data_IF_342523983477
#
_entry.id   IF_342523983477
#
_cell.length_a   1.000
_cell.length_b   1.000
_cell.length_c   1.000
_cell.angle_alpha   90.00
_cell.angle_beta   90.00
_cell.angle_gamma   90.00
#
_symmetry.space_group_name_H-M   'P 1'
#
loop_
_entity.id
_entity.type
_entity.pdbx_description
1 polymer ?
#
# COMPACT_ATOMS: atom_id res chain seq x y z
N UNK A 1 -22.31 -4.04 8.37
CA UNK A 1 -21.74 -4.12 7.15
C UNK A 1 -21.92 -4.75 5.87
N UNK A 2 -21.78 -3.71 4.90
CA UNK A 2 -22.29 -3.28 3.58
C UNK A 2 -22.43 -4.81 3.07
N UNK A 3 -23.42 -5.35 2.33
CA UNK A 3 -23.51 -6.73 2.10
C UNK A 3 -23.41 -6.57 0.07
N UNK A 4 -23.03 -7.21 -0.70
CA UNK A 4 -22.65 -7.23 -2.10
C UNK A 4 -23.74 -8.48 -2.67
N UNK A 5 -24.40 -7.27 -3.57
CA UNK A 5 -25.18 -8.24 -3.99
C UNK A 5 -24.68 -8.19 -5.94
N UNK A 6 -24.33 -9.22 -6.79
CA UNK A 6 -23.69 -9.53 -7.82
C UNK A 6 -24.74 -9.62 -8.85
N UNK A 7 -24.74 -8.48 -9.87
CA UNK A 7 -25.65 -8.34 -11.12
C UNK A 7 -24.95 -9.21 -12.18
N UNK A 8 -25.94 -10.31 -12.51
CA UNK A 8 -25.11 -11.05 -13.56
C UNK A 8 -25.57 -10.83 -15.04
N UNK A 9 -26.17 -9.59 -14.75
CA UNK A 9 -26.90 -8.87 -16.33
C UNK A 9 -25.84 -9.00 -17.57
N UNK A 10 -24.91 -8.70 -16.96
CA UNK A 10 -23.79 -9.28 -18.76
C UNK A 10 -23.38 -10.33 -18.77
N UNK A 11 -23.92 -11.55 -17.84
CA UNK A 11 -23.45 -12.79 -18.31
C UNK A 11 -24.69 -13.84 -17.89
N UNK A 12 -25.73 -13.07 -18.29
CA UNK A 12 -27.08 -13.78 -18.12
C UNK A 12 -26.93 -15.07 -19.29
N UNK A 13 -26.71 -15.43 -19.67
CA UNK A 13 -26.27 -16.39 -20.72
C UNK A 13 -25.39 -17.79 -20.29
N UNK A 14 -24.63 -17.46 -19.31
CA UNK A 14 -23.34 -18.19 -18.77
C UNK A 14 -23.38 -18.66 -17.33
N UNK A 15 -24.51 -19.79 -16.90
CA UNK A 15 -24.95 -20.18 -15.49
C UNK A 15 -23.79 -20.68 -15.10
N UNK A 16 -22.45 -20.97 -15.68
CA UNK A 16 -20.98 -21.28 -14.30
C UNK A 16 -20.45 -19.79 -13.90
N UNK A 17 -20.77 -18.68 -14.38
CA UNK A 17 -20.28 -17.15 -14.22
C UNK A 17 -21.34 -16.89 -13.15
N UNK A 18 -22.79 -17.35 -12.94
CA UNK A 18 -23.87 -16.92 -12.16
C UNK A 18 -24.11 -17.61 -10.95
N UNK A 19 -23.22 -19.07 -11.11
CA UNK A 19 -22.74 -19.86 -9.96
C UNK A 19 -21.36 -19.22 -9.18
N UNK A 20 -21.20 -19.39 -10.28
CA UNK A 20 -19.59 -18.13 -9.56
C UNK A 20 -19.84 -17.31 -8.60
N UNK A 21 -20.83 -15.77 -8.91
CA UNK A 21 -21.32 -14.90 -8.76
C UNK A 21 -21.81 -15.49 -6.96
N UNK A 22 -22.71 -16.84 -7.34
CA UNK A 22 -23.80 -17.11 -5.91
C UNK A 22 -22.75 -17.67 -4.91
N UNK A 23 -21.26 -18.15 -5.18
CA UNK A 23 -20.74 -18.58 -4.24
C UNK A 23 -19.70 -17.25 -3.62
N UNK A 24 -19.82 -16.45 -4.00
CA UNK A 24 -19.05 -15.34 -3.40
C UNK A 24 -19.44 -13.91 -3.18
N UNK A 25 -20.82 -13.77 -3.39
CA UNK A 25 -22.35 -12.61 -3.15
C UNK A 25 -22.75 -13.28 -2.02
N UNK A 26 -23.18 -11.57 -1.29
CA UNK A 26 -24.36 -12.39 -0.35
C UNK A 26 -25.72 -12.20 -0.67
N UNK A 27 -26.14 -11.51 -2.23
CA UNK A 27 -27.44 -11.89 -3.21
C UNK A 27 -26.89 -11.71 -4.51
N UNK A 28 -28.03 -12.94 -5.08
CA UNK A 28 -27.74 -12.41 -6.78
C UNK A 28 -29.00 -11.56 -7.42
N UNK A 29 -28.23 -10.26 -8.06
CA UNK A 29 -29.29 -9.63 -8.32
C UNK A 29 -29.70 -9.54 -9.67
N UNK A 30 -30.81 -9.43 -10.10
CA UNK A 30 -31.73 -9.95 -11.58
C UNK A 30 -32.22 -8.65 -11.72
N UNK A 31 -31.43 -8.36 -12.59
CA UNK A 31 -32.23 -6.93 -14.07
C UNK A 31 -33.21 -7.39 -14.55
N UNK A 32 -34.54 -7.08 -14.55
CA UNK A 32 -35.48 -7.81 -15.59
C UNK A 32 -36.17 -6.07 -16.01
N UNK A 33 -35.57 -5.72 -17.05
CA UNK A 33 -36.01 -5.21 -18.74
C UNK A 33 -37.02 -5.58 -19.73
N UNK A 34 -38.11 -4.77 -19.59
CA UNK A 34 -38.88 -4.98 -20.60
C UNK A 34 -39.10 -4.25 -21.62
N UNK A 35 -38.27 -4.03 -21.75
CA UNK A 35 -37.42 -3.27 -23.23
C UNK A 35 -38.69 -1.95 -23.89
N UNK A 36 -39.22 -1.50 -22.63
CA UNK A 36 -40.37 -0.37 -22.69
C UNK A 36 -39.84 0.84 -21.82
N UNK A 37 -39.28 0.72 -20.33
CA UNK A 37 -38.52 1.31 -19.36
C UNK A 37 -37.26 1.76 -19.84
N UNK A 38 -36.86 0.46 -20.13
CA UNK A 38 -35.20 0.62 -20.94
C UNK A 38 -35.20 0.01 -22.28
N UNK A 39 -34.04 0.47 -22.47
CA UNK A 39 -34.05 0.26 -24.68
C UNK A 39 -33.90 -0.82 -25.19
N UNK A 40 -33.20 -1.75 -23.72
CA UNK A 40 -32.97 -2.91 -24.13
C UNK A 40 -33.53 -3.95 -23.27
N UNK A 41 -34.30 -5.18 -23.75
CA UNK A 41 -35.13 -6.15 -22.28
C UNK A 41 -34.04 -7.27 -22.12
N UNK A 42 -33.89 -7.71 -21.28
CA UNK A 42 -33.28 -8.90 -20.38
C UNK A 42 -33.42 -9.99 -21.00
N UNK A 43 -32.74 -11.24 -21.17
CA UNK A 43 -33.51 -12.44 -21.28
C UNK A 43 -34.20 -13.15 -20.90
N UNK A 44 -35.27 -13.63 -21.49
CA UNK A 44 -36.80 -13.97 -21.06
C UNK A 44 -36.69 -15.16 -20.15
N UNK A 45 -37.78 -14.67 -18.75
CA UNK A 45 -37.36 -15.11 -17.47
C UNK A 45 -37.44 -16.51 -17.90
N UNK A 46 -38.42 -17.25 -18.49
CA UNK A 46 -38.64 -18.60 -19.28
C UNK A 46 -37.44 -19.80 -19.01
N UNK A 47 -36.04 -18.64 -19.49
CA UNK A 47 -34.90 -19.23 -20.53
C UNK A 47 -34.14 -19.33 -18.83
N UNK A 48 -34.27 -18.43 -17.65
CA UNK A 48 -33.54 -18.05 -16.61
C UNK A 48 -34.02 -18.79 -15.46
N UNK A 49 -35.35 -19.37 -15.40
CA UNK A 49 -35.65 -20.35 -14.23
C UNK A 49 -35.31 -21.26 -13.47
N UNK A 50 -34.91 -22.21 -14.73
CA UNK A 50 -34.01 -23.51 -13.86
C UNK A 50 -33.12 -23.27 -13.03
N UNK A 51 -31.89 -22.10 -13.68
CA UNK A 51 -30.87 -22.11 -13.48
C UNK A 51 -30.90 -20.88 -12.09
N UNK A 52 -31.70 -20.13 -12.15
CA UNK A 52 -31.78 -19.05 -11.13
C UNK A 52 -32.60 -20.01 -10.23
N UNK A 53 -33.52 -20.85 -10.06
CA UNK A 53 -33.87 -21.82 -8.92
C UNK A 53 -32.99 -22.43 -8.22
N UNK A 54 -31.32 -22.93 -8.72
CA UNK A 54 -30.49 -23.95 -8.40
C UNK A 54 -29.48 -22.80 -7.47
N UNK A 55 -29.93 -21.75 -7.20
CA UNK A 55 -28.65 -20.54 -6.94
C UNK A 55 -29.39 -21.09 -5.31
N UNK A 56 -28.32 -20.71 -4.36
CA UNK A 56 -28.54 -20.72 -2.90
C UNK A 56 -28.52 -18.97 -2.76
N UNK A 57 -28.01 -18.78 -2.86
CA UNK A 57 -27.90 -16.94 -2.11
C UNK A 57 -29.75 -16.45 -2.55
N UNK A 58 -29.94 -15.45 -1.36
CA UNK A 58 -31.37 -14.74 -1.61
C UNK A 58 -31.11 -14.21 -3.44
N UNK A 59 -32.34 -14.12 -3.65
CA UNK A 59 -32.36 -13.38 -5.37
C UNK A 59 -33.25 -11.69 -4.85
N UNK A 60 -32.29 -11.13 -5.53
CA UNK A 60 -33.15 -9.82 -5.55
C UNK A 60 -33.22 -9.03 -6.79
N UNK A 61 -34.61 -8.95 -7.16
CA UNK A 61 -34.95 -8.92 -8.44
C UNK A 61 -35.65 -7.19 -8.20
N UNK A 62 -34.66 -6.69 -9.93
CA UNK A 62 -34.82 -5.33 -9.62
C UNK A 62 -35.41 -5.19 -11.34
N UNK A 63 -36.73 -4.69 -11.31
CA UNK A 63 -38.17 -4.81 -12.07
C UNK A 63 -37.47 -3.28 -12.69
N UNK A 64 -36.81 -2.83 -13.76
CA UNK A 64 -36.91 -2.02 -14.91
C UNK A 64 -38.34 -2.09 -16.23
N UNK A 65 -39.54 -2.21 -15.47
CA UNK A 65 -40.57 -2.39 -16.75
C UNK A 65 -41.62 -1.38 -16.56
N UNK A 66 -42.35 -1.27 -17.39
CA UNK A 66 -43.75 -0.44 -17.20
C UNK A 66 -44.80 -1.08 -16.79
N UNK A 67 -44.87 -2.56 -17.18
CA UNK A 67 -46.24 -3.21 -16.66
C UNK A 67 -45.78 -4.47 -15.60
N UNK A 68 -45.81 -3.93 -14.38
CA UNK A 68 -44.75 -3.96 -13.10
C UNK A 68 -45.29 -5.38 -12.70
N UNK A 69 -47.11 -5.36 -12.80
CA UNK A 69 -47.82 -6.61 -12.63
C UNK A 69 -47.34 -7.65 -12.92
N UNK A 70 -47.34 -7.70 -14.04
CA UNK A 70 -47.17 -8.79 -15.10
C UNK A 70 -45.95 -9.22 -14.87
N UNK A 71 -44.40 -8.79 -14.55
CA UNK A 71 -43.31 -9.13 -14.38
C UNK A 71 -43.00 -9.82 -12.96
N UNK A 72 -44.11 -9.11 -12.67
CA UNK A 72 -43.99 -9.61 -10.62
C UNK A 72 -44.70 -11.41 -10.84
N UNK A 73 -45.90 -11.85 -11.40
CA UNK A 73 -45.91 -12.60 -11.47
C UNK A 73 -44.93 -13.30 -12.66
N UNK A 74 -44.63 -13.32 -13.30
CA UNK A 74 -43.13 -13.88 -13.86
C UNK A 74 -42.09 -14.44 -13.15
N UNK A 75 -41.71 -13.21 -12.10
CA UNK A 75 -40.49 -13.91 -11.38
C UNK A 75 -40.68 -14.24 -9.90
N UNK A 76 -42.27 -14.12 -9.07
CA UNK A 76 -42.93 -14.66 -8.37
C UNK A 76 -42.19 -16.01 -8.11
N UNK A 77 -42.46 -17.23 -9.13
CA UNK A 77 -41.99 -18.12 -9.08
C UNK A 77 -40.51 -19.12 -8.52
N UNK A 78 -39.69 -17.71 -8.64
CA UNK A 78 -38.41 -17.42 -8.27
C UNK A 78 -38.10 -17.66 -6.31
N UNK A 79 -39.74 -16.91 -6.47
CA UNK A 79 -39.22 -16.61 -5.02
C UNK A 79 -38.49 -15.78 -4.08
N UNK A 80 -38.25 -14.99 -4.87
CA UNK A 80 -36.87 -13.59 -4.95
C UNK A 80 -36.97 -13.26 -2.90
N UNK A 81 -35.94 -12.77 -2.48
CA UNK A 81 -36.15 -11.88 -1.49
C UNK A 81 -36.67 -10.63 -1.53
N UNK A 82 -36.07 -9.73 -2.15
CA UNK A 82 -36.58 -8.59 -2.71
C UNK A 82 -37.70 -8.72 -3.86
N UNK A 83 -38.22 -7.56 -4.45
CA UNK A 83 -38.69 -6.84 -5.76
C UNK A 83 -38.42 -6.20 -5.59
N UNK A 84 -37.85 -4.94 -6.24
CA UNK A 84 -37.71 -3.89 -6.13
C UNK A 84 -38.50 -3.14 -7.62
N UNK A 85 -39.26 -1.97 -7.64
CA UNK A 85 -39.93 -1.71 -8.73
C UNK A 85 -39.46 -0.01 -8.84
N UNK A 86 -39.32 0.35 -10.07
CA UNK A 86 -39.00 2.00 -10.25
C UNK A 86 -39.98 3.02 -9.80
N UNK A 87 -39.62 3.98 -8.77
CA UNK A 87 -40.90 4.64 -8.54
C UNK A 87 -41.49 5.50 -10.12
N UNK A 88 -40.85 5.80 -11.24
CA UNK A 88 -41.07 6.58 -12.50
C UNK A 88 -41.66 5.46 -13.57
N UNK A 89 -41.55 4.53 -12.90
CA UNK A 89 -43.03 3.36 -14.12
C UNK A 89 -44.20 3.35 -13.45
N UNK A 90 -44.73 4.01 -12.83
CA UNK A 90 -46.32 3.62 -12.19
C UNK A 90 -46.76 4.96 -11.18
N UNK A 91 -48.01 5.44 -11.45
CA UNK A 91 -48.24 5.87 -10.52
C UNK A 91 -49.29 5.43 -9.41
N UNK A 92 -49.06 3.73 -9.68
CA UNK A 92 -50.05 2.99 -8.69
C UNK A 92 -48.80 2.36 -7.61
N UNK A 93 -48.24 3.14 -7.21
CA UNK A 93 -47.04 2.48 -6.08
C UNK A 93 -47.65 1.91 -4.75
N UNK A 94 -48.40 2.52 -4.04
CA UNK A 94 -49.28 1.67 -3.26
C UNK A 94 -49.93 0.56 -3.43
N UNK A 95 -50.69 -0.12 -4.82
CA UNK A 95 -51.16 -1.00 -5.12
C UNK A 95 -50.18 -1.97 -5.46
N UNK A 96 -49.17 -1.73 -5.91
CA UNK A 96 -47.80 -2.62 -6.20
C UNK A 96 -46.69 -3.08 -5.11
N UNK A 97 -47.08 -2.39 -4.33
CA UNK A 97 -46.25 -2.64 -3.02
C UNK A 97 -47.46 -3.51 -1.77
N UNK A 98 -48.35 -3.44 -2.11
CA UNK A 98 -49.31 -3.95 -1.55
C UNK A 98 -49.61 -5.72 -2.40
N UNK A 99 -49.42 -5.29 -3.32
CA UNK A 99 -49.52 -6.58 -4.59
C UNK A 99 -47.90 -7.45 -4.00
N UNK A 100 -47.10 -7.08 -4.04
CA UNK A 100 -46.07 -7.73 -3.41
C UNK A 100 -45.57 -7.98 -2.26
N UNK A 101 -46.57 -7.65 -1.87
CA UNK A 101 -45.87 -8.47 -0.01
C UNK A 101 -47.64 -9.26 0.57
N UNK A 102 -48.50 -9.51 -0.55
CA UNK A 102 -49.50 -10.50 -0.62
C UNK A 102 -49.00 -11.27 -1.48
N UNK A 103 -48.20 -11.21 -1.86
CA UNK A 103 -47.17 -12.48 -2.31
C UNK A 103 -46.64 -12.83 -1.49
N UNK A 104 -46.09 -12.24 -0.49
CA UNK A 104 -45.13 -13.23 0.58
C UNK A 104 -43.42 -12.71 0.45
N UNK A 105 -43.65 -11.52 -0.55
CA UNK A 105 -42.00 -11.17 -0.72
C UNK A 105 -41.85 -9.64 -0.76
N UNK A 106 -40.46 -9.53 0.07
CA UNK A 106 -40.56 -8.00 0.24
C UNK A 106 -40.55 -6.75 -0.69
N UNK A 107 -41.27 -6.01 -0.55
CA UNK A 107 -41.37 -4.68 -1.54
C UNK A 107 -40.09 -3.49 -1.57
N UNK A 108 -39.71 -3.22 -2.39
CA UNK A 108 -38.59 -2.28 -2.44
C UNK A 108 -39.15 -1.29 -3.70
N UNK A 109 -38.63 0.44 -3.59
CA UNK A 109 -38.70 1.29 -4.67
C UNK A 109 -37.70 1.72 -4.81
N UNK A 110 -36.81 1.58 -6.27
CA UNK A 110 -35.98 1.92 -7.06
C UNK A 110 -35.92 3.53 -7.25
N UNK A 111 -35.32 4.58 -7.25
CA UNK A 111 -35.26 6.02 -8.01
C UNK A 111 -33.92 6.13 -8.81
N UNK A 112 -34.45 6.67 -9.86
CA UNK A 112 -32.99 6.99 -10.59
C UNK A 112 -32.44 8.28 -10.68
N UNK A 113 -31.08 8.23 -10.91
CA UNK A 113 -29.93 9.50 -10.43
C UNK A 113 -30.33 11.00 -10.42
N UNK A 114 -31.71 10.96 -11.41
CA UNK A 114 -32.36 12.27 -12.07
C UNK A 114 -33.34 12.58 -10.55
N UNK A 115 -34.34 11.94 -10.14
CA UNK A 115 -35.16 11.31 -9.52
C UNK A 115 -34.81 12.19 -7.88
N UNK A 116 -35.51 12.97 -7.45
CA UNK A 116 -35.71 13.83 -6.51
C UNK A 116 -36.09 12.92 -5.26
N UNK A 117 -34.81 12.49 -4.17
CA UNK A 117 -35.10 11.57 -2.90
C UNK A 117 -36.33 11.89 -2.39
N UNK A 118 -36.88 12.90 -2.49
CA UNK A 118 -38.67 13.27 -1.60
C UNK A 118 -39.45 12.92 -2.06
N UNK A 119 -39.44 12.62 -3.18
CA UNK A 119 -40.64 11.46 -3.71
C UNK A 119 -40.60 10.58 -3.65
N UNK A 120 -39.64 9.71 -3.20
CA UNK A 120 -40.00 8.01 -2.29
C UNK A 120 -40.88 8.33 -1.20
N UNK A 121 -40.12 9.47 -0.12
CA UNK A 121 -40.43 9.51 1.13
C UNK A 121 -42.23 8.89 1.61
N UNK A 122 -43.13 9.38 1.05
CA UNK A 122 -44.21 8.94 1.16
C UNK A 122 -44.98 7.89 1.22
N UNK A 123 -43.82 6.81 0.92
CA UNK A 123 -43.99 5.71 0.69
C UNK A 123 -43.20 4.38 1.78
N UNK A 124 -42.22 5.05 2.21
CA UNK A 124 -40.97 4.69 3.02
C UNK A 124 -41.77 4.03 4.42
N UNK A 125 -42.57 4.00 4.69
CA UNK A 125 -42.95 3.21 5.38
C UNK A 125 -43.25 1.89 5.42
N UNK A 126 -44.01 1.84 4.12
CA UNK A 126 -44.98 0.51 3.38
C UNK A 126 -43.47 -0.48 2.27
N UNK A 127 -42.15 0.19 2.50
CA UNK A 127 -41.10 -0.75 1.75
C UNK A 127 -40.04 -1.20 2.49
N UNK A 128 -39.45 -2.30 2.46
CA UNK A 128 -38.50 -2.97 2.58
C UNK A 128 -37.29 -2.58 2.15
N UNK A 129 -36.83 -1.94 1.25
CA UNK A 129 -35.85 -1.55 1.07
C UNK A 129 -36.47 -0.27 -0.39
N UNK A 130 -35.21 0.38 0.01
CA UNK A 130 -35.04 1.82 -1.23
C UNK A 130 -33.63 1.66 -1.95
N UNK A 131 -34.03 0.93 -3.08
CA UNK A 131 -32.84 1.46 -4.07
C UNK A 131 -32.50 2.39 -4.70
N UNK A 132 -31.58 3.15 -4.58
CA UNK A 132 -31.09 4.54 -5.23
C UNK A 132 -29.93 4.25 -6.61
N UNK A 133 -30.13 4.78 -7.59
CA UNK A 133 -29.70 4.30 -8.76
C UNK A 133 -28.62 5.10 -8.74
N UNK A 134 -27.10 4.77 -9.13
CA UNK A 134 -26.09 5.22 -9.21
C UNK A 134 -25.74 5.61 -10.81
N UNK A 135 -26.19 4.98 -11.65
CA UNK A 135 -26.22 5.51 -13.17
C UNK A 135 -27.48 5.38 -13.66
N UNK A 136 -27.84 5.69 -14.97
CA UNK A 136 -28.97 5.37 -15.95
C UNK A 136 -29.46 3.83 -16.10
N UNK A 137 -30.67 3.77 -15.81
CA UNK A 137 -31.16 2.45 -15.67
C UNK A 137 -30.85 1.93 -16.93
N UNK A 138 -30.61 0.39 -17.26
CA UNK A 138 -30.54 0.18 -18.62
C UNK A 138 -29.30 -0.93 -19.06
N UNK A 139 -27.98 -0.35 -19.09
CA UNK A 139 -26.66 -0.93 -18.79
C UNK A 139 -26.39 -1.09 -17.67
N UNK A 140 -25.08 -1.99 -17.68
CA UNK A 140 -24.08 -2.44 -16.91
C UNK A 140 -23.00 -1.50 -17.85
N UNK A 141 -21.91 -0.99 -16.60
CA UNK A 141 -20.62 -0.52 -17.25
C UNK A 141 -20.69 0.57 -17.44
N UNK A 142 -21.33 1.59 -16.98
CA UNK A 142 -21.69 2.83 -17.00
C UNK A 142 -20.90 3.59 -15.75
N UNK A 143 -20.15 4.81 -15.97
CA UNK A 143 -19.25 5.69 -14.82
C UNK A 143 -20.72 5.82 -13.42
N UNK A 144 -20.03 5.88 -12.41
CA UNK A 144 -20.64 6.51 -11.24
C UNK A 144 -20.94 7.82 -11.21
N UNK A 145 -22.74 8.08 -10.85
CA UNK A 145 -22.94 9.41 -10.45
C UNK A 145 -23.05 9.59 -9.15
N UNK A 146 -22.55 10.70 -8.53
CA UNK A 146 -22.89 10.96 -7.03
C UNK A 146 -23.93 11.02 -6.54
N UNK A 147 -24.42 10.02 -5.50
CA UNK A 147 -25.62 9.82 -5.05
C UNK A 147 -25.93 10.30 -3.47
N UNK A 148 -24.34 10.59 -3.23
CA UNK A 148 -24.09 10.51 -1.55
C UNK A 148 -25.50 11.00 -0.82
N UNK A 149 -25.67 12.35 -1.44
CA UNK A 149 -26.93 13.26 -0.40
C UNK A 149 -27.91 12.52 -0.26
N UNK A 150 -28.10 11.93 -1.78
CA UNK A 150 -29.55 10.79 -1.25
C UNK A 150 -29.71 9.83 -0.29
N UNK A 151 -28.82 9.14 0.01
CA UNK A 151 -28.00 7.97 0.61
C UNK A 151 -28.10 8.82 1.74
N UNK A 152 -27.76 9.44 2.52
CA UNK A 152 -27.53 10.82 3.62
C UNK A 152 -28.83 11.06 4.26
N UNK A 153 -30.25 11.49 2.89
CA UNK A 153 -31.44 11.99 3.85
C UNK A 153 -31.85 10.52 4.11
N UNK A 154 -31.74 9.52 3.07
CA UNK A 154 -33.12 8.14 3.12
C UNK A 154 -32.23 7.91 4.46
N UNK A 155 -30.79 7.96 4.93
CA UNK A 155 -30.96 7.44 6.61
C UNK A 155 -31.07 8.10 7.45
N UNK A 156 -30.97 9.71 7.37
CA UNK A 156 -31.40 10.53 8.52
C UNK A 156 -33.31 10.34 8.39
N UNK A 157 -33.67 10.21 7.67
CA UNK A 157 -35.45 9.67 7.64
C UNK A 157 -35.51 8.48 8.23
N UNK A 158 -34.56 7.13 7.74
CA UNK A 158 -35.18 5.94 8.14
C UNK A 158 -34.68 6.07 10.20
N UNK A 159 -33.83 6.81 10.20
CA UNK A 159 -33.28 6.82 11.77
C UNK A 159 -34.43 7.86 12.43
N UNK A 160 -34.60 8.89 11.95
CA UNK A 160 -36.12 9.32 12.93
C UNK A 160 -36.92 9.19 12.86
N UNK A 161 -37.48 8.06 12.40
CA UNK A 161 -38.79 7.60 11.59
C UNK A 161 -38.79 5.90 12.41
N UNK A 162 -37.53 5.74 12.91
CA UNK A 162 -37.61 4.13 12.82
C UNK A 162 -37.80 2.83 12.62
N UNK A 163 -37.69 3.66 10.56
CA UNK A 163 -38.31 2.15 10.15
C UNK A 163 -37.45 1.13 9.60
N UNK A 164 -38.23 0.28 8.77
CA UNK A 164 -37.19 -0.84 8.92
C UNK A 164 -36.29 -1.27 7.49
N UNK A 165 -36.42 -0.41 6.53
CA UNK A 165 -36.34 -0.45 5.10
C UNK A 165 -34.48 -0.10 5.21
N UNK A 166 -33.96 -1.06 4.43
CA UNK A 166 -32.41 -1.14 3.98
C UNK A 166 -32.20 -0.47 3.00
N UNK A 167 -31.37 0.37 2.24
CA UNK A 167 -30.47 1.26 1.45
C UNK A 167 -29.73 0.29 0.61
N UNK A 168 -30.36 -0.02 -0.56
CA UNK A 168 -29.41 -0.33 -1.47
C UNK A 168 -28.45 0.76 -2.36
N UNK A 169 -27.53 0.41 -3.73
CA UNK A 169 -26.86 1.22 -4.46
C UNK A 169 -26.85 0.34 -5.51
N UNK A 170 -27.17 0.58 -6.82
CA UNK A 170 -26.83 -0.12 -7.93
C UNK A 170 -26.29 0.94 -9.07
N UNK A 171 -25.55 0.43 -9.61
CA UNK A 171 -24.38 1.26 -11.02
C UNK A 171 -23.07 1.61 -10.91
N UNK A 172 -21.87 1.34 -11.19
CA UNK A 172 -21.13 1.75 -11.34
C UNK A 172 -20.12 1.62 -10.01
N UNK A 173 -20.31 0.72 -9.39
CA UNK A 173 -19.83 -0.26 -7.83
C UNK A 173 -18.65 -0.29 -8.22
N UNK A 174 -17.13 -0.19 -7.59
CA UNK A 174 -15.89 -0.78 -7.65
C UNK A 174 -15.09 -0.40 -6.45
N UNK A 175 -14.31 -0.52 -6.53
CA UNK A 175 -13.36 -0.54 -5.45
C UNK A 175 -12.67 1.02 -5.01
N UNK A 176 -13.06 1.91 -5.55
CA UNK A 176 -13.31 3.71 -5.27
C UNK A 176 -14.47 4.24 -4.96
N UNK A 177 -15.44 3.50 -5.77
CA UNK A 177 -16.99 4.11 -5.77
C UNK A 177 -17.87 3.47 -4.65
N UNK A 178 -17.28 1.91 -4.30
CA UNK A 178 -18.02 1.49 -2.74
C UNK A 178 -17.52 2.30 -1.88
N UNK A 179 -16.81 3.10 -1.39
CA UNK A 179 -16.26 3.86 -0.32
C UNK A 179 -16.85 5.21 -0.16
N UNK A 180 -17.53 5.68 -1.25
CA UNK A 180 -18.50 7.39 -1.21
C UNK A 180 -19.92 6.20 -0.37
N UNK A 181 -20.37 5.27 -0.94
CA UNK A 181 -22.00 4.52 -0.44
C UNK A 181 -21.72 4.12 0.66
N UNK A 182 -20.62 3.81 1.41
CA UNK A 182 -19.97 2.69 2.73
C UNK A 182 -21.61 2.46 4.08
N UNK A 183 -22.20 3.90 3.36
CA UNK A 183 -23.19 3.94 4.36
C UNK A 183 -24.64 2.79 4.04
N UNK A 184 -24.30 2.70 2.84
CA UNK A 184 -25.45 1.86 2.31
C UNK A 184 -25.69 0.45 3.24
N UNK A 185 -26.78 -0.38 2.96
CA UNK A 185 -27.10 -1.61 3.23
C UNK A 185 -26.56 -2.60 2.86
N UNK A 186 -26.82 -2.59 1.40
CA UNK A 186 -26.61 -3.01 0.28
C UNK A 186 -25.92 -2.41 -0.69
N UNK A 187 -24.94 -3.02 -2.01
CA UNK A 187 -24.36 -2.30 -3.04
C UNK A 187 -24.25 -3.62 -3.96
N UNK A 188 -24.82 -2.79 -5.08
CA UNK A 188 -25.18 -4.52 -6.58
C UNK A 188 -23.86 -4.01 -7.21
N UNK A 189 -22.87 -4.84 -7.75
CA UNK A 189 -21.67 -4.85 -8.74
C UNK A 189 -21.92 -5.57 -9.51
N UNK A 190 -21.78 -5.43 -10.49
CA UNK A 190 -21.95 -6.16 -11.88
C UNK A 190 -20.73 -6.11 -12.55
N UNK A 191 -20.47 -5.29 -13.33
CA UNK A 191 -19.20 -5.12 -14.74
C UNK A 191 -17.95 -5.56 -13.84
N UNK A 192 -17.85 -4.77 -12.61
CA UNK A 192 -16.44 -4.44 -11.82
C UNK A 192 -15.84 -6.26 -11.41
N UNK A 193 -17.18 -7.27 -11.45
CA UNK A 193 -16.87 -8.55 -10.61
C UNK A 193 -16.99 -8.99 -12.17
N UNK A 194 -17.77 -9.26 -12.90
CA UNK A 194 -18.12 -10.32 -13.81
C UNK A 194 -16.98 -9.93 -15.39
N UNK A 195 -16.56 -8.82 -15.68
CA UNK A 195 -15.40 -8.14 -16.31
C UNK A 195 -14.38 -8.76 -15.77
N UNK A 196 -13.72 -9.87 -14.41
CA UNK A 196 -12.52 -9.83 -14.42
C UNK A 196 -12.56 -11.58 -14.26
N UNK A 197 -11.48 -12.19 -14.35
CA UNK A 197 -11.22 -13.77 -14.66
C UNK A 197 -11.84 -14.16 -13.25
N UNK A 198 -11.35 -13.53 -12.00
CA UNK A 198 -11.20 -14.24 -10.34
C UNK A 198 -12.53 -12.93 -9.80
N UNK A 199 -13.89 -13.44 -9.86
CA UNK A 199 -14.80 -12.99 -9.26
C UNK A 199 -14.38 -12.88 -7.17
N UNK A 200 -13.76 -13.78 -6.87
CA UNK A 200 -13.67 -14.00 -5.20
C UNK A 200 -13.04 -12.91 -5.40
N UNK A 201 -11.73 -12.28 -5.77
CA UNK A 201 -10.77 -11.15 -5.78
C UNK A 201 -11.44 -9.79 -5.76
N UNK A 202 -12.25 -10.08 -6.96
CA UNK A 202 -13.04 -8.27 -6.91
C UNK A 202 -13.98 -8.24 -5.56
N UNK A 203 -14.86 -9.22 -5.23
CA UNK A 203 -15.66 -8.88 -4.22
C UNK A 203 -15.02 -8.80 -3.05
N UNK A 204 -13.83 -9.22 -2.99
CA UNK A 204 -12.84 -9.22 -1.64
C UNK A 204 -11.80 -7.92 -1.53
N UNK A 205 -11.80 -6.88 -2.97
CA UNK A 205 -11.28 -5.61 -3.34
C UNK A 205 -12.50 -5.06 -2.54
N UNK A 206 -13.48 -5.26 -2.75
CA UNK A 206 -14.70 -4.49 -2.81
C UNK A 206 -15.21 -4.49 -1.10
N UNK A 207 -14.93 -5.93 -0.70
CA UNK A 207 -14.83 -5.55 1.25
C UNK A 207 -13.88 -4.86 1.61
N UNK A 208 -12.52 -4.87 1.19
CA UNK A 208 -11.26 -4.64 1.54
C UNK A 208 -11.52 -2.86 1.69
N UNK A 209 -12.05 -2.48 0.51
CA UNK A 209 -12.38 -1.13 0.36
C UNK A 209 -13.29 -0.44 1.13
N UNK A 210 -14.15 -1.17 1.94
CA UNK A 210 -15.08 -0.93 3.09
C UNK A 210 -14.69 -0.80 4.18
N UNK A 211 -12.95 -1.59 4.77
CA UNK A 211 -12.45 -1.67 5.91
C UNK A 211 -12.17 -0.36 5.95
N UNK A 212 -12.01 0.59 7.40
CA UNK A 212 -11.30 1.61 8.02
C UNK A 212 -9.86 0.74 8.30
N UNK A 213 -8.70 1.38 7.77
CA UNK A 213 -7.42 1.56 8.52
C UNK A 213 -6.64 -0.21 7.71
N UNK A 214 -5.59 -0.17 8.50
CA UNK A 214 -4.66 -1.46 7.69
C UNK A 214 -4.64 -2.48 8.79
N UNK A 215 -5.31 -3.89 7.92
CA UNK A 215 -4.62 -5.34 8.97
C UNK A 215 -3.64 -5.27 9.83
N UNK A 216 -3.71 -6.05 10.58
CA UNK A 216 -2.74 -6.37 11.45
C UNK A 216 -1.88 -6.99 10.71
N UNK A 217 -1.80 -8.08 9.60
CA UNK A 217 -0.88 -8.32 9.04
C UNK A 217 -0.78 -7.42 7.91
N UNK A 218 -1.15 -6.19 7.47
CA UNK A 218 -0.42 -5.47 7.01
C UNK A 218 0.49 -4.18 7.51
N UNK A 219 0.08 -4.12 8.79
CA UNK A 219 0.97 -3.42 9.75
C UNK A 219 2.14 -4.60 9.88
N UNK A 220 2.32 -5.44 9.98
CA UNK A 220 3.35 -6.22 10.59
C UNK A 220 4.39 -6.11 9.50
N UNK A 221 3.80 -6.30 8.08
CA UNK A 221 4.32 -6.39 6.73
C UNK A 221 5.19 -5.13 6.71
N UNK A 222 4.53 -4.29 6.89
CA UNK A 222 5.12 -2.49 7.15
C UNK A 222 6.29 -2.81 8.00
N UNK A 223 6.32 -3.39 9.17
CA UNK A 223 7.45 -3.44 10.03
C UNK A 223 8.75 -4.21 10.00
N UNK A 224 8.36 -5.38 9.06
CA UNK A 224 9.05 -6.42 8.97
C UNK A 224 10.18 -5.69 7.40
N UNK A 225 9.40 -4.88 6.55
CA UNK A 225 9.98 -4.64 5.39
C UNK A 225 11.01 -2.88 6.00
N UNK A 226 10.56 -2.22 7.01
CA UNK A 226 11.22 -1.25 8.01
C UNK A 226 12.27 -2.07 8.28
N UNK A 227 12.06 -3.19 9.02
CA UNK A 227 13.53 -3.42 9.51
C UNK A 227 14.93 -3.84 8.78
N UNK A 228 14.40 -4.37 7.34
CA UNK A 228 15.15 -4.79 6.61
C UNK A 228 16.04 -3.81 6.21
N UNK A 229 15.33 -2.91 5.79
CA UNK A 229 15.91 -1.19 5.33
C UNK A 229 16.96 -1.03 6.50
N UNK A 230 16.36 -0.76 7.48
CA UNK A 230 16.90 -0.70 8.73
C UNK A 230 18.85 -1.08 8.41
N UNK A 231 17.83 -2.61 8.50
CA UNK A 231 19.98 -3.58 8.85
C UNK A 231 20.50 -3.20 7.21
N UNK A 232 19.90 -2.98 6.10
CA UNK A 232 20.96 -2.87 4.99
C UNK A 232 21.72 -0.95 4.89
N UNK A 233 20.86 -0.14 5.64
CA UNK A 233 20.93 1.20 5.68
C UNK A 233 22.39 1.51 6.54
N UNK A 234 21.96 0.55 7.88
CA UNK A 234 23.27 0.71 8.95
C UNK A 234 24.20 0.13 8.40
N UNK A 235 24.28 -1.33 7.82
CA UNK A 235 25.28 -1.67 7.39
C UNK A 235 26.41 -1.07 6.36
N UNK A 236 25.28 -0.26 5.36
CA UNK A 236 25.82 0.40 4.35
C UNK A 236 26.55 1.62 4.98
N UNK A 237 25.96 2.29 5.79
CA UNK A 237 26.74 3.42 6.59
C UNK A 237 28.27 2.71 7.36
N UNK A 238 27.78 1.76 8.08
CA UNK A 238 28.89 1.38 8.53
C UNK A 238 30.29 1.05 7.68
N UNK A 239 30.05 0.58 6.96
CA UNK A 239 30.60 0.28 5.47
C UNK A 239 31.62 1.27 4.94
N UNK A 240 30.61 2.83 4.72
CA UNK A 240 31.04 3.83 4.25
C UNK A 240 31.88 4.36 4.99
N UNK A 241 31.63 4.49 6.42
CA UNK A 241 32.38 5.10 7.68
C UNK A 241 34.23 4.47 8.03
N UNK A 242 33.82 2.76 8.02
CA UNK A 242 35.35 2.29 8.01
C UNK A 242 35.85 2.92 6.59
N UNK A 243 35.50 3.02 5.36
CA UNK A 243 36.28 3.01 4.49
C UNK A 243 36.81 4.42 4.37
N UNK A 244 35.49 5.92 4.81
CA UNK A 244 36.46 7.08 4.72
C UNK A 244 37.48 6.73 6.30
N UNK A 245 37.32 6.37 7.06
CA UNK A 245 38.40 6.49 8.13
C UNK A 245 39.25 5.60 7.69
N UNK A 246 39.98 4.64 6.77
CA UNK A 246 40.89 4.05 6.35
C UNK A 246 41.45 4.85 5.54
N UNK A 247 41.09 5.78 4.54
CA UNK A 247 41.40 6.53 3.74
C UNK A 247 42.45 8.39 4.35
N UNK A 248 41.20 8.25 5.22
CA UNK A 248 42.06 9.83 6.30
C UNK A 248 43.25 8.77 7.33
N UNK A 249 43.13 7.97 7.49
CA UNK A 249 44.83 7.19 7.96
C UNK A 249 45.59 6.88 7.16
N UNK A 250 45.34 6.40 6.26
CA UNK A 250 46.52 6.83 4.75
C UNK A 250 47.04 7.59 4.57
N UNK A 251 46.00 8.64 4.76
CA UNK A 251 46.64 10.63 4.59
C UNK A 251 48.07 10.52 5.82
N UNK A 252 47.58 10.35 6.63
CA UNK A 252 48.04 10.58 7.83
C UNK A 252 49.71 9.66 7.95
N UNK A 253 49.85 8.77 7.44
CA UNK A 253 50.68 7.15 7.55
C UNK A 253 52.00 8.60 6.15
N UNK A 254 50.98 8.95 5.36
CA UNK A 254 51.73 9.85 4.30
C UNK A 254 52.48 11.15 4.75
N UNK A 255 51.86 11.87 5.69
CA UNK A 255 52.30 12.96 6.33
C UNK A 255 53.52 12.90 7.79
N UNK A 256 53.25 11.57 8.12
CA UNK A 256 54.15 10.96 9.30
C UNK A 256 55.67 10.63 8.35
N UNK A 257 55.51 10.35 6.81
CA UNK A 257 56.65 10.10 6.32
C UNK A 257 56.88 10.89 5.39
N UNK A 258 56.46 11.73 5.28
CA UNK A 258 56.85 13.14 4.84
C UNK A 258 57.89 14.26 5.95
N UNK A 259 56.87 13.91 7.38
CA UNK A 259 57.72 14.89 8.17
C UNK A 259 58.94 13.88 8.68
N UNK A 260 59.14 12.78 8.18
CA UNK A 260 60.57 11.86 8.54
C UNK A 260 61.23 12.40 7.51
N UNK A 261 61.16 12.30 6.21
CA UNK A 261 61.96 12.79 5.07
C UNK A 261 62.55 14.13 5.46
N UNK A 262 61.60 15.05 5.98
CA UNK A 262 61.95 16.74 6.41
C UNK A 262 63.14 16.68 7.18
N UNK A 263 62.69 15.58 8.52
CA UNK A 263 64.08 15.67 9.61
C UNK A 263 65.35 15.22 8.91
N UNK A 264 65.11 14.06 7.83
CA UNK A 264 66.23 13.91 6.95
C UNK A 264 66.71 14.15 6.30
N UNK A 265 66.16 15.14 5.38
CA UNK A 265 66.85 16.69 4.59
C UNK A 265 67.74 17.51 5.84
N UNK A 266 66.94 18.44 6.91
CA UNK A 266 66.73 19.15 7.62
C UNK A 266 68.57 18.53 8.58
N UNK A 267 68.92 17.24 8.55
CA UNK A 267 70.03 16.65 9.74
C UNK A 267 70.60 15.44 8.70
N UNK A 268 71.37 15.32 7.91
CA UNK A 268 72.16 14.57 7.38
C UNK A 268 72.83 13.57 8.04
N UNK A 269 72.96 13.74 8.95
CA UNK A 269 73.95 13.12 10.20
C UNK A 269 73.20 11.62 10.54
N UNK A 270 72.10 11.74 10.76
CA UNK A 270 71.04 10.78 10.86
C UNK A 270 70.76 9.66 9.84
N UNK A 271 71.45 9.93 8.84
CA UNK A 271 71.20 8.95 7.73
C UNK A 271 71.73 7.88 7.86
N UNK A 272 71.04 6.69 7.70
CA UNK A 272 71.64 5.24 7.48
C UNK A 272 72.64 5.03 6.91
N UNK A 273 73.97 4.70 7.15
CA UNK A 273 75.39 4.43 6.13
C UNK A 273 75.77 3.35 5.47
N UNK A 274 74.96 2.29 5.96
CA UNK A 274 74.79 0.50 5.45
C UNK A 274 73.42 -0.09 4.67
N UNK A 275 73.54 -0.93 4.34
CA UNK A 275 72.46 -1.57 3.77
C UNK A 275 71.56 -2.67 5.04
N UNK A 276 72.24 -2.37 6.08
CA UNK A 276 71.51 -3.38 7.29
C UNK A 276 71.08 -2.38 8.44
N UNK A 277 71.85 -1.15 8.51
CA UNK A 277 71.50 0.39 9.35
C UNK A 277 69.89 1.08 8.77
N UNK A 278 69.59 1.09 9.88
CA UNK A 278 68.16 2.20 9.92
C UNK A 278 68.10 3.00 11.68
N UNK A 279 67.32 4.57 10.84
CA UNK A 279 66.80 5.22 12.05
C UNK A 279 65.44 5.32 12.16
N UNK A 280 64.78 5.16 13.69
CA UNK A 280 63.75 5.17 14.33
C UNK A 280 63.29 6.99 14.03
N UNK A 281 62.63 7.79 13.74
CA UNK A 281 62.00 8.41 14.34
C UNK A 281 60.65 8.44 15.17
N UNK A 282 61.00 8.75 16.40
CA UNK A 282 59.34 8.74 16.83
C UNK A 282 58.38 9.68 16.90
N UNK A 283 56.97 9.36 16.45
CA UNK A 283 56.34 10.70 16.07
C UNK A 283 56.05 11.79 16.82
N UNK A 284 56.12 11.58 17.98
CA UNK A 284 56.52 12.42 19.58
C UNK A 284 57.23 13.47 19.22
N UNK A 285 58.69 13.11 18.74
CA UNK A 285 59.63 14.03 18.43
C UNK A 285 59.63 14.71 17.09
N UNK A 286 59.18 14.19 15.75
CA UNK A 286 58.70 14.85 14.59
C UNK A 286 57.13 16.22 14.86
N UNK A 287 56.94 15.81 16.05
CA UNK A 287 55.06 17.00 16.68
C UNK A 287 56.44 17.93 17.49
N UNK A 288 56.88 17.92 18.34
CA UNK A 288 57.76 18.42 19.72
C UNK A 288 59.05 18.39 19.65
N UNK A 289 59.68 17.83 18.61
CA UNK A 289 61.06 17.94 18.80
C UNK A 289 61.53 17.15 19.47
N UNK A 290 62.93 16.72 19.85
CA UNK A 290 63.27 16.32 21.01
C UNK A 290 65.34 15.73 20.67
N UNK A 291 65.43 14.20 20.62
CA UNK A 291 66.85 14.53 20.82
C UNK A 291 66.63 12.70 20.14
N UNK A 292 67.65 12.81 19.24
CA UNK A 292 67.60 11.28 18.14
C UNK A 292 69.37 11.21 18.26
N UNK A 293 70.09 10.02 18.53
CA UNK A 293 71.11 9.49 18.72
C UNK A 293 71.95 10.39 18.94
N UNK A 294 71.58 11.52 19.99
CA UNK A 294 72.38 12.80 20.36
C UNK A 294 72.29 13.92 19.58
N UNK A 295 71.51 14.04 18.85
CA UNK A 295 71.48 15.26 18.11
C UNK A 295 69.67 15.56 18.34
N UNK A 296 69.75 17.39 18.74
CA UNK A 296 68.81 17.61 18.98
C UNK A 296 68.14 18.36 17.55
N UNK A 297 66.76 18.03 17.58
CA UNK A 297 65.51 18.03 16.55
C UNK A 297 64.40 18.59 17.03
N UNK A 298 64.64 20.22 15.88
CA UNK A 298 63.67 20.67 16.15
C UNK A 298 62.21 20.62 15.99
N UNK A 299 60.93 21.23 16.55
CA UNK A 299 59.35 20.85 16.21
C UNK A 299 58.98 20.72 15.10
N UNK A 300 57.94 20.69 15.09
CA UNK A 300 56.58 20.68 13.76
C UNK A 300 57.05 20.41 12.63
N UNK A 301 57.43 19.34 12.15
CA UNK A 301 57.34 18.74 10.82
C UNK A 301 56.18 17.75 10.57
N UNK A 302 55.31 18.12 11.51
CA UNK A 302 53.82 17.21 11.78
C UNK A 302 53.06 17.88 12.43
N UNK A 303 51.76 18.05 12.03
CA UNK A 303 50.72 18.64 13.17
C UNK A 303 50.66 18.07 14.92
N UNK A 304 50.49 18.72 15.55
CA UNK A 304 49.98 18.42 16.88
C UNK A 304 48.83 17.52 17.29
N UNK A 305 49.08 16.31 18.25
CA UNK A 305 47.97 16.02 18.88
C UNK A 305 47.44 14.95 17.49
N UNK A 306 47.71 14.64 16.59
CA UNK A 306 47.15 13.49 15.36
C UNK A 306 46.68 11.99 16.45
N UNK A 307 45.42 12.23 15.93
CA UNK A 307 44.20 10.83 16.23
C UNK A 307 44.37 10.23 14.99
N UNK A 308 44.73 8.50 15.47
CA UNK A 308 44.59 7.85 14.27
C UNK A 308 42.74 7.29 13.77
N UNK A 309 42.24 7.74 12.81
CA UNK A 309 41.04 7.71 12.61
C UNK A 309 40.10 6.36 12.40
N UNK A 310 40.84 5.09 12.74
CA UNK A 310 40.28 3.84 12.83
C UNK A 310 40.25 3.55 14.26
N UNK A 311 41.10 4.06 15.52
CA UNK A 311 41.04 3.47 16.42
C UNK A 311 40.53 4.66 17.21
N UNK A 312 40.84 5.94 16.86
CA UNK A 312 40.51 7.44 17.87
C UNK A 312 41.33 7.30 18.98
N UNK A 313 42.30 6.82 18.81
CA UNK A 313 43.72 6.85 19.99
C UNK A 313 44.80 7.86 19.41
N UNK A 314 45.54 9.13 20.04
CA UNK A 314 46.48 9.36 19.72
C UNK A 314 47.72 8.68 19.39
N UNK A 315 48.58 9.49 18.58
CA UNK A 315 49.59 8.50 17.97
C UNK A 315 50.95 8.91 19.32
N UNK A 316 50.35 9.91 20.07
CA UNK A 316 51.63 10.69 21.13
C UNK A 316 51.10 9.66 22.34
N UNK A 317 50.30 8.64 22.62
CA UNK A 317 50.21 8.10 23.91
C UNK A 317 51.51 7.03 23.83
N UNK A 318 51.56 6.82 25.73
CA UNK A 318 52.65 5.85 25.37
C UNK A 318 52.69 4.40 25.14
N UNK A 319 51.04 4.18 24.98
CA UNK A 319 51.08 2.98 24.64
C UNK A 319 51.18 2.43 22.98
N UNK A 320 51.19 3.81 22.42
CA UNK A 320 51.25 3.31 20.99
C UNK A 320 52.28 3.11 19.92
N UNK A 321 53.35 3.94 20.33
CA UNK A 321 54.82 3.24 19.95
C UNK A 321 54.62 3.37 18.55
N UNK A 322 54.05 4.87 17.73
CA UNK A 322 54.17 4.83 16.21
C UNK A 322 55.41 5.51 16.33
N UNK A 323 56.30 5.03 15.41
CA UNK A 323 57.46 5.54 14.27
C UNK A 323 57.42 5.63 12.93
N UNK A 324 58.52 6.14 12.64
CA UNK A 324 59.15 6.23 11.17
C UNK A 324 60.23 6.16 11.13
N UNK A 325 60.47 4.14 10.89
CA UNK A 325 62.07 3.97 10.29
C UNK A 325 62.13 3.97 9.11
N UNK A 326 63.32 5.08 9.13
CA UNK A 326 64.23 5.13 7.62
C UNK A 326 65.26 3.90 8.02
N UNK A 327 65.32 3.41 5.96
CA UNK A 327 66.48 2.18 6.14
C UNK A 327 66.81 2.71 4.63
N UNK A 328 67.92 2.21 4.57
CA UNK A 328 68.55 2.57 3.38
C UNK A 328 68.82 1.48 2.36
N UNK A 329 68.33 1.30 1.04
CA UNK A 329 67.93 0.04 0.17
C UNK A 329 69.08 -0.49 -0.53
N UNK A 330 70.10 0.90 -1.06
CA UNK A 330 71.36 0.84 -2.40
C UNK A 330 72.81 1.61 -1.45
N UNK A 331 72.31 2.56 -0.59
CA UNK A 331 73.53 3.54 -0.34
C UNK A 331 73.27 4.53 -0.57
N UNK A 332 71.94 4.87 -1.08
CA UNK A 332 71.61 6.42 -1.57
C UNK A 332 70.62 6.68 -1.61
N UNK A 333 69.72 5.20 -1.78
CA UNK A 333 68.03 5.67 -1.63
C UNK A 333 67.65 4.93 -0.34
N UNK A 334 66.78 5.72 0.40
CA UNK A 334 66.54 5.69 1.40
C UNK A 334 64.36 5.38 1.47
N UNK A 335 63.78 3.52 2.45
CA UNK A 335 62.77 3.70 2.21
C UNK A 335 62.04 4.46 3.69
N UNK A 336 60.94 5.08 3.72
CA UNK A 336 60.65 5.51 5.02
C UNK A 336 59.37 3.91 5.20
N UNK A 337 59.19 3.71 6.78
CA UNK A 337 58.09 2.55 6.94
C UNK A 337 57.45 3.28 8.47
N UNK A 338 56.29 3.31 8.57
CA UNK A 338 55.61 3.54 9.17
C UNK A 338 55.38 2.49 10.26
N UNK A 339 56.01 2.58 11.55
CA UNK A 339 56.23 0.99 12.22
C UNK A 339 55.13 1.45 13.62
N UNK A 340 54.20 0.38 13.70
CA UNK A 340 53.26 0.63 14.70
C UNK A 340 54.00 -0.13 16.20
N UNK A 341 53.48 0.50 17.20
CA UNK A 341 53.68 -0.91 18.63
C UNK A 341 52.82 -1.50 18.57
N UNK A 342 51.43 -1.32 18.38
CA UNK A 342 50.14 -2.57 17.96
C UNK A 342 49.52 -2.52 16.83
N UNK A 343 49.36 -4.00 16.39
CA UNK A 343 49.08 -4.04 15.39
C UNK A 343 47.35 -3.44 14.83
N UNK A 344 46.29 -2.88 16.17
CA UNK A 344 45.68 -2.68 16.09
C UNK A 344 45.68 -0.90 15.43
N UNK A 345 46.99 -0.62 16.08
CA UNK A 345 46.88 0.72 15.39
C UNK A 345 47.39 1.19 13.77
N UNK A 346 47.30 -0.34 13.55
CA UNK A 346 48.13 0.05 11.81
C UNK A 346 47.10 0.51 10.76
N UNK A 347 47.09 1.55 9.64
CA UNK A 347 46.25 1.31 8.74
C UNK A 347 45.69 0.30 8.06
N UNK A 348 45.31 -0.94 8.58
CA UNK A 348 45.19 -1.91 7.81
C UNK A 348 43.71 -2.28 7.35
N UNK A 349 43.52 -3.28 6.31
CA UNK A 349 41.80 -3.37 6.16
C UNK A 349 41.12 -4.61 6.67
#
# INVERSE_FOLDING_TARGET
>A
MVKIAGSFLKVQSDFDKIKALDSVCDYIHYDVMDGRFTERPTLPINKMKEDLSKLKKPLDVHLMAVDNMKYIDEVIGLKPSYITFHLESTDKVSEIIDYIHGKGIKAGIAINPDTEVNKVMPYLNDVDMVLVMSVKAGAGGQPFIDITDKIDKLIEYRDENSLPYIIEVDGGINDNTIRMVKKADVVVAGSFITDADNYQSQVYKLKKSLRNGFTLAELLGVIVVLSILGLVAVTAIDNSLKSSRYDSCLVQEKNLTEGAKMVMIDYPNLLPTSSSSSVTIPVSVLQNGGTINGQVIDSGYIEKDLINPMTDKSYVSSSSGVSVRVTTTNGTDFDYTVVYGNEDESCHR
#
